data_IF_678486851300
#
_entry.id   IF_678486851300
#
_cell.length_a   1.000
_cell.length_b   1.000
_cell.length_c   1.000
_cell.angle_alpha   90.00
_cell.angle_beta   90.00
_cell.angle_gamma   90.00
#
_symmetry.space_group_name_H-M   'P 1'
#
loop_
_entity.id
_entity.type
_entity.pdbx_description
1 polymer ?
#
# COMPACT_ATOMS: atom_id res chain seq x y z
N UNK A 1 -1.64 17.49 16.39
CA UNK A 1 -2.07 16.01 16.23
C UNK A 1 -1.79 15.80 14.18
N UNK A 2 -1.17 14.12 14.32
CA UNK A 2 -1.26 13.36 13.26
C UNK A 2 -2.06 12.48 12.94
N UNK A 3 -2.56 12.59 11.15
CA UNK A 3 -3.57 11.84 10.64
C UNK A 3 -3.10 10.87 9.82
N UNK A 4 -3.54 9.51 10.53
CA UNK A 4 -2.63 8.23 9.63
C UNK A 4 -3.57 7.19 9.27
N UNK A 5 -3.90 7.03 7.52
CA UNK A 5 -4.50 6.12 6.84
C UNK A 5 -4.19 4.84 6.49
N UNK A 6 -4.83 3.76 7.26
CA UNK A 6 -4.52 2.39 7.43
C UNK A 6 -5.27 1.71 6.33
N UNK A 7 -4.67 1.19 5.15
CA UNK A 7 -5.99 0.19 4.23
C UNK A 7 -5.38 -1.41 4.64
N UNK A 8 -6.43 -2.10 4.98
CA UNK A 8 -6.42 -3.49 5.21
C UNK A 8 -6.56 -4.44 3.93
N UNK A 9 -5.81 -5.57 3.48
CA UNK A 9 -6.29 -5.84 2.58
C UNK A 9 -6.82 -7.86 3.12
N UNK A 10 -8.05 -7.91 2.95
CA UNK A 10 -8.84 -9.10 3.62
C UNK A 10 -9.78 -9.60 2.91
N UNK A 11 -9.57 -11.28 2.65
CA UNK A 11 -10.29 -11.98 2.07
C UNK A 11 -10.78 -11.43 0.66
N UNK A 12 -11.88 -11.07 0.81
CA UNK A 12 -12.77 -9.87 -1.13
C UNK A 12 -12.60 -8.52 -0.64
N UNK A 13 -12.23 -8.59 0.45
CA UNK A 13 -12.13 -7.17 0.86
C UNK A 13 -10.99 -5.90 1.04
N UNK A 14 -11.27 -4.65 1.15
CA UNK A 14 -10.71 -3.33 1.46
C UNK A 14 -11.19 -2.94 2.55
N UNK A 15 -10.22 -2.88 3.52
CA UNK A 15 -10.83 -1.90 4.81
C UNK A 15 -9.86 -1.06 4.78
N UNK A 16 -10.46 0.64 5.46
CA UNK A 16 -9.62 1.62 5.22
C UNK A 16 -10.16 2.28 6.87
N UNK A 17 -9.16 2.47 7.49
CA UNK A 17 -9.16 3.42 8.71
C UNK A 17 -8.10 4.83 8.71
N UNK A 18 -8.91 5.60 9.30
CA UNK A 18 -7.94 6.90 9.29
C UNK A 18 -8.41 6.84 10.85
N UNK A 19 -7.00 7.04 11.37
CA UNK A 19 -6.58 7.52 12.58
C UNK A 19 -6.06 8.75 13.08
N UNK A 20 -6.59 9.36 14.03
CA UNK A 20 -5.67 10.87 14.84
C UNK A 20 -4.56 10.21 16.04
N UNK A 21 -3.83 10.99 16.38
CA UNK A 21 -2.91 10.27 17.56
C UNK A 21 -2.38 11.91 17.81
N UNK A 22 -2.76 11.84 19.27
CA UNK A 22 -3.22 12.56 19.61
C UNK A 22 -1.51 12.94 20.82
N UNK A 23 -0.73 13.47 21.38
CA UNK A 23 0.13 13.91 22.12
C UNK A 23 0.66 12.85 23.51
N UNK A 24 -0.48 12.44 23.64
CA UNK A 24 -0.23 10.79 24.73
C UNK A 24 -0.18 9.74 23.85
N UNK A 25 -0.27 9.73 22.59
CA UNK A 25 0.01 8.55 21.66
C UNK A 25 -1.37 7.53 21.03
N UNK A 26 -2.46 8.10 22.04
CA UNK A 26 -3.43 7.78 21.98
C UNK A 26 -4.33 7.32 20.52
N UNK A 27 -4.54 7.02 19.67
CA UNK A 27 -5.45 6.76 18.40
C UNK A 27 -7.08 6.99 18.48
N UNK A 28 -7.37 8.09 17.81
CA UNK A 28 -8.60 8.10 17.82
C UNK A 28 -9.26 7.87 16.65
N UNK A 29 -10.40 6.91 16.00
CA UNK A 29 -10.67 6.55 14.66
C UNK A 29 -11.83 7.69 13.87
N UNK A 30 -11.39 8.34 13.33
CA UNK A 30 -11.58 9.28 12.58
C UNK A 30 -13.25 9.13 11.63
N UNK A 31 -12.35 8.39 10.74
CA UNK A 31 -13.60 7.36 9.60
C UNK A 31 -13.06 5.94 9.03
N UNK A 32 -14.01 5.03 8.49
CA UNK A 32 -13.57 4.11 8.71
C UNK A 32 -14.38 3.49 7.16
N UNK A 33 -13.82 2.59 6.27
CA UNK A 33 -14.55 2.40 5.15
C UNK A 33 -14.48 0.87 4.25
N UNK A 34 -15.30 0.16 4.11
CA UNK A 34 -15.52 -1.20 3.38
C UNK A 34 -15.35 -1.41 1.99
N UNK A 35 -14.70 -1.56 1.04
CA UNK A 35 -14.89 -1.76 -0.32
C UNK A 35 -15.00 -3.32 -0.64
N UNK A 36 -15.88 -4.23 -1.32
CA UNK A 36 -16.02 -5.21 -1.97
C UNK A 36 -15.95 -4.90 -3.27
N UNK A 37 -15.69 -5.80 -3.78
CA UNK A 37 -15.80 -6.50 -5.11
C UNK A 37 -14.33 -5.91 -5.75
N UNK A 38 -13.09 -5.36 -5.50
CA UNK A 38 -12.48 -4.59 -5.66
C UNK A 38 -11.49 -5.04 -6.11
N UNK A 39 -11.02 -6.70 -6.96
CA UNK A 39 -10.74 -7.43 -7.25
C UNK A 39 -9.63 -8.13 -6.38
N UNK A 40 -10.02 -8.34 -5.31
CA UNK A 40 -9.65 -9.22 -4.48
C UNK A 40 -10.39 -10.18 -3.97
N UNK A 41 -9.25 -11.48 -3.59
CA UNK A 41 -9.90 -12.99 -3.23
C UNK A 41 -9.00 -12.89 -2.18
N UNK A 42 -9.44 -14.11 -1.44
CA UNK A 42 -8.08 -14.69 -0.26
C UNK A 42 -6.86 -13.29 0.25
N UNK A 43 -7.48 -12.34 0.32
CA UNK A 43 -6.33 -11.17 0.98
C UNK A 43 -5.22 -10.63 -0.38
N UNK A 44 -5.78 -11.53 -1.66
CA UNK A 44 -4.74 -11.15 -3.09
C UNK A 44 -5.00 -10.45 -3.57
N UNK A 45 -4.23 -9.74 -4.31
CA UNK A 45 -4.98 -8.81 -5.82
C UNK A 45 -5.13 -9.77 -6.72
N UNK A 46 -6.13 -9.82 -7.61
CA UNK A 46 -6.29 -10.96 -8.58
C UNK A 46 -6.49 -10.09 -9.76
N UNK A 47 -7.27 -8.91 -9.84
CA UNK A 47 -7.64 -8.34 -10.66
C UNK A 47 -6.66 -6.34 -10.34
N UNK A 48 -5.45 -5.96 -10.90
CA UNK A 48 -5.22 -4.70 -10.61
C UNK A 48 -5.58 -4.20 -10.62
N UNK A 49 -6.26 -3.54 -12.24
CA UNK A 49 -7.27 -2.56 -12.72
C UNK A 49 -7.78 -2.20 -12.01
N UNK A 50 -8.81 -3.17 -11.90
CA UNK A 50 -10.27 -3.43 -10.63
C UNK A 50 -9.67 -2.76 -9.33
N UNK A 51 -8.69 -3.25 -8.65
CA UNK A 51 -8.41 -2.73 -7.29
C UNK A 51 -7.83 -1.31 -7.56
N UNK A 52 -7.03 -0.95 -8.33
CA UNK A 52 -6.24 0.49 -8.52
C UNK A 52 -7.47 1.55 -8.54
N UNK A 53 -8.55 1.50 -9.36
CA UNK A 53 -10.03 1.97 -9.86
C UNK A 53 -10.45 2.16 -8.47
N UNK A 54 -10.55 1.17 -7.38
CA UNK A 54 -11.95 0.95 -6.52
C UNK A 54 -10.41 2.12 -5.81
N UNK A 55 -9.20 1.66 -4.74
CA UNK A 55 -8.31 2.28 -4.26
C UNK A 55 -8.41 3.50 -4.47
N UNK A 56 -8.32 4.08 -5.79
CA UNK A 56 -8.54 5.07 -5.70
C UNK A 56 -9.38 6.12 -5.74
N UNK A 57 -10.52 5.58 -6.41
CA UNK A 57 -11.87 6.46 -6.05
C UNK A 57 -11.76 6.58 -4.08
N UNK A 58 -11.55 5.35 -3.76
CA UNK A 58 -12.21 5.42 -2.24
C UNK A 58 -11.46 6.36 -1.34
N UNK A 59 -9.99 6.53 -1.80
CA UNK A 59 -8.99 7.30 -1.28
C UNK A 59 -9.76 8.99 -1.58
N UNK A 60 -10.13 8.94 -2.82
CA UNK A 60 -10.59 10.11 -3.14
C UNK A 60 -11.60 10.95 -1.98
N UNK A 61 -12.76 9.77 -2.14
CA UNK A 61 -13.90 10.07 -0.89
C UNK A 61 -12.95 10.27 0.17
N UNK A 62 -12.18 9.54 0.81
CA UNK A 62 -11.65 9.75 2.16
C UNK A 62 -11.41 10.61 2.41
N UNK A 63 -10.66 11.05 1.54
CA UNK A 63 -10.06 12.71 1.57
C UNK A 63 -10.31 13.87 1.70
N UNK A 64 -11.72 13.55 0.87
CA UNK A 64 -12.72 14.85 1.07
C UNK A 64 -13.66 15.18 1.94
N UNK A 65 -14.08 13.94 2.80
CA UNK A 65 -14.45 13.58 4.04
C UNK A 65 -13.75 14.06 5.36
N UNK A 66 -12.04 13.74 5.78
CA UNK A 66 -11.12 14.21 6.41
C UNK A 66 -10.80 15.59 6.59
N UNK A 67 -10.90 16.10 5.03
CA UNK A 67 -10.61 17.18 4.11
C UNK A 67 -8.45 17.05 4.49
N UNK A 68 -7.97 16.29 3.95
CA UNK A 68 -6.67 15.73 4.20
C UNK A 68 -6.22 15.20 3.19
N UNK A 69 -5.38 15.34 2.15
CA UNK A 69 -4.75 14.61 1.33
C UNK A 69 -3.33 13.83 2.11
N UNK A 70 -3.46 12.62 2.08
CA UNK A 70 -2.38 11.98 2.47
C UNK A 70 -1.05 11.28 1.44
N UNK A 71 -0.16 11.70 2.11
CA UNK A 71 1.38 11.75 1.57
C UNK A 71 1.93 10.18 1.29
N UNK A 72 1.24 9.63 2.24
CA UNK A 72 1.81 7.68 3.42
C UNK A 72 0.82 7.16 3.80
N UNK A 73 0.40 5.67 3.49
CA UNK A 73 -0.73 5.19 3.68
C UNK A 73 0.30 3.86 4.84
N UNK A 74 -0.52 3.08 5.65
CA UNK A 74 0.26 1.64 6.33
C UNK A 74 -0.57 0.61 5.56
N UNK A 75 -0.09 -0.49 4.78
CA UNK A 75 -0.83 -1.53 3.93
C UNK A 75 -0.80 -2.86 5.07
N UNK A 76 -2.10 -3.21 5.42
CA UNK A 76 -2.01 -4.25 6.20
C UNK A 76 -2.35 -5.59 5.38
N UNK A 77 -1.39 -7.04 5.36
CA UNK A 77 -1.99 -7.86 4.55
C UNK A 77 -1.83 -8.75 5.43
N UNK A 78 -3.44 -9.10 5.30
CA UNK A 78 -4.16 -10.30 5.91
C UNK A 78 -4.32 -11.61 5.53
N UNK A 79 -2.93 -12.29 5.12
CA UNK A 79 -3.09 -13.71 4.09
C UNK A 79 -1.83 -14.40 5.14
N UNK A 80 -2.24 -15.93 4.88
CA UNK A 80 -1.38 -17.07 5.49
C UNK A 80 -0.02 -17.29 5.04
N UNK A 81 0.38 -17.06 3.51
CA UNK A 81 1.00 -17.07 2.93
C UNK A 81 2.06 -16.02 2.73
N UNK A 82 2.25 -15.44 3.16
CA UNK A 82 2.97 -13.71 3.25
C UNK A 82 3.76 -14.06 4.00
N UNK A 83 4.90 -13.21 2.93
CA UNK A 83 6.48 -13.37 4.11
C UNK A 83 7.52 -12.27 3.49
N UNK A 84 7.86 -11.78 4.48
CA UNK A 84 8.44 -10.60 4.10
C UNK A 84 10.21 -10.53 4.25
N UNK A 85 10.75 -10.04 3.31
CA UNK A 85 12.07 -10.33 3.08
C UNK A 85 12.93 -9.32 2.89
N UNK A 86 13.84 -8.83 3.03
CA UNK A 86 14.81 -7.79 3.11
C UNK A 86 15.87 -7.87 1.57
N UNK A 87 15.31 -6.98 0.70
CA UNK A 87 17.09 -7.33 -0.86
C UNK A 87 17.40 -5.59 -0.83
N UNK A 88 18.54 -6.11 -1.39
CA UNK A 88 18.95 -4.77 -1.85
C UNK A 88 19.78 -4.92 -3.20
N UNK A 89 19.98 -3.61 -3.80
CA UNK A 89 20.68 -3.96 -5.17
C UNK A 89 21.20 -2.64 -5.12
N UNK A 90 22.12 -2.85 -6.39
CA UNK A 90 22.47 -1.64 -6.71
C UNK A 90 22.89 -1.19 -8.02
N UNK A 91 22.72 -0.86 -9.29
CA UNK A 91 23.10 -0.52 -10.29
C UNK A 91 24.22 0.94 -10.34
N UNK A 92 25.41 0.75 -11.19
CA UNK A 92 26.53 1.65 -11.37
C UNK A 92 25.93 2.44 -12.35
N UNK A 93 25.49 3.56 -11.59
CA UNK A 93 25.15 4.93 -12.93
C UNK A 93 26.37 5.65 -13.09
N UNK A 94 27.19 5.63 -12.96
CA UNK A 94 28.77 6.30 -13.58
C UNK A 94 28.41 7.57 -14.19
N UNK A 95 27.69 8.77 -12.72
CA UNK A 95 27.46 10.02 -12.36
C UNK A 95 26.36 10.32 -13.23
N UNK A 96 25.54 9.65 -13.77
CA UNK A 96 24.23 9.90 -14.92
C UNK A 96 23.25 9.79 -13.58
N UNK A 97 22.56 10.34 -13.64
CA UNK A 97 20.89 10.46 -13.02
C UNK A 97 20.14 9.68 -12.87
N UNK A 98 19.37 9.36 -11.50
CA UNK A 98 18.33 8.53 -11.40
C UNK A 98 17.50 8.20 -12.55
N UNK A 99 16.95 7.38 -12.82
CA UNK A 99 15.82 7.32 -14.30
C UNK A 99 14.92 6.16 -13.80
N UNK A 100 13.49 5.91 -14.28
CA UNK A 100 12.74 4.88 -13.88
C UNK A 100 13.32 3.54 -14.40
N UNK A 101 13.94 3.78 -15.32
CA UNK A 101 14.56 2.28 -15.79
C UNK A 101 15.49 1.66 -15.06
N UNK A 102 16.35 2.65 -13.98
CA UNK A 102 17.10 2.23 -12.75
C UNK A 102 16.69 1.10 -12.01
N UNK A 103 15.24 2.02 -11.80
CA UNK A 103 14.25 1.44 -10.54
C UNK A 103 13.97 0.08 -11.19
N UNK A 104 13.74 0.21 -12.07
CA UNK A 104 13.05 -1.37 -12.60
C UNK A 104 13.75 -2.55 -12.79
N UNK A 105 15.25 -1.60 -13.03
CA UNK A 105 16.22 -2.76 -13.58
C UNK A 105 16.54 -3.29 -11.97
N UNK A 106 16.84 -2.79 -10.51
CA UNK A 106 16.75 -3.14 -9.45
C UNK A 106 15.66 -3.92 -9.22
N UNK A 107 14.58 -3.53 -9.31
CA UNK A 107 13.12 -4.53 -9.22
C UNK A 107 13.08 -5.73 -9.43
N UNK A 108 13.45 -5.73 -11.13
CA UNK A 108 13.50 -7.10 -11.59
C UNK A 108 14.17 -8.15 -11.44
N UNK A 109 15.86 -7.37 -10.67
CA UNK A 109 16.62 -8.39 -10.17
C UNK A 109 16.18 -9.11 -8.75
N UNK A 110 15.87 -8.35 -8.27
CA UNK A 110 14.94 -8.50 -6.90
C UNK A 110 13.94 -9.57 -7.20
N UNK A 111 13.09 -9.62 -7.67
CA UNK A 111 12.42 -10.28 -8.66
C UNK A 111 12.68 -11.81 -8.93
N UNK A 112 14.07 -11.90 -9.96
CA UNK A 112 14.92 -12.71 -10.20
C UNK A 112 14.95 -13.54 -8.78
N UNK A 113 15.95 -13.13 -7.85
CA UNK A 113 16.55 -13.31 -6.92
C UNK A 113 15.09 -14.20 -5.96
N UNK A 114 14.26 -13.68 -5.54
CA UNK A 114 12.81 -14.59 -5.25
C UNK A 114 12.72 -15.81 -5.98
N UNK A 115 12.40 -15.60 -7.22
CA UNK A 115 12.03 -16.72 -8.47
C UNK A 115 13.19 -17.89 -7.80
N UNK A 116 14.37 -17.75 -7.70
CA UNK A 116 15.37 -18.97 -7.95
C UNK A 116 15.20 -19.50 -6.75
N UNK A 117 14.46 -19.03 -5.56
CA UNK A 117 14.88 -19.51 -4.52
C UNK A 117 13.47 -20.44 -3.99
#
# INVERSE_FOLDING_TARGET
MEEKLIIELDDDKIKYGVFETDEESDYKLLTKKISNNAGIEKGKILDLDQSTKTISADLHNIEKKVSKVFKSISVVLNQKDVFCTNLSGFKKLNGSKVEKRDLDYILNEAKNSISKN
#
